data_IF_264580117195
#
_entry.id   IF_264580117195
#
_cell.length_a   1.000
_cell.length_b   1.000
_cell.length_c   1.000
_cell.angle_alpha   90.00
_cell.angle_beta   90.00
_cell.angle_gamma   90.00
#
_symmetry.space_group_name_H-M   'P 1'
#
loop_
_entity.id
_entity.type
_entity.pdbx_description
1 polymer ?
#
# COMPACT_ATOMS: atom_id res chain seq x y z
N UNK A 1 5.73 -29.62 10.95
CA UNK A 1 6.81 -29.68 10.14
C UNK A 1 6.64 -28.13 9.15
N UNK A 2 7.39 -27.28 9.93
CA UNK A 2 7.95 -25.73 9.64
C UNK A 2 8.90 -26.04 8.26
N UNK A 3 8.12 -26.00 7.11
CA UNK A 3 9.09 -25.78 5.57
C UNK A 3 9.36 -24.41 6.21
N UNK A 4 10.38 -23.78 6.93
CA UNK A 4 11.35 -22.90 6.30
C UNK A 4 11.08 -22.20 5.34
N UNK A 5 10.28 -21.22 4.25
CA UNK A 5 10.68 -21.12 3.29
C UNK A 5 11.24 -19.95 3.09
N UNK A 6 12.04 -20.55 2.37
CA UNK A 6 13.65 -20.22 2.08
C UNK A 6 13.64 -18.73 1.45
N UNK A 7 14.06 -17.16 1.29
CA UNK A 7 13.96 -15.99 0.56
C UNK A 7 13.61 -15.97 -0.27
N UNK A 8 12.09 -15.91 -0.76
CA UNK A 8 11.72 -16.08 -2.41
C UNK A 8 13.30 -15.42 -3.46
N UNK A 9 13.59 -16.62 -4.24
CA UNK A 9 14.60 -16.49 -4.83
C UNK A 9 14.34 -15.11 -6.46
N UNK A 10 13.26 -14.40 -5.87
CA UNK A 10 12.58 -13.36 -7.13
C UNK A 10 11.69 -12.37 -6.29
N UNK A 11 11.65 -11.21 -7.14
CA UNK A 11 10.87 -10.18 -6.40
C UNK A 11 10.06 -9.48 -8.16
N UNK A 12 8.55 -9.63 -7.48
CA UNK A 12 7.53 -9.43 -8.46
C UNK A 12 7.27 -7.67 -8.31
N UNK A 13 6.97 -7.00 -8.81
CA UNK A 13 7.17 -5.63 -8.72
C UNK A 13 5.73 -4.87 -9.39
N UNK A 14 4.19 -4.93 -9.41
CA UNK A 14 3.27 -4.33 -9.74
C UNK A 14 2.66 -2.83 -9.37
N UNK A 15 3.23 -2.03 -8.34
CA UNK A 15 2.99 -1.21 -7.20
C UNK A 15 3.86 0.02 -8.20
N UNK A 16 3.60 -0.06 -9.71
CA UNK A 16 4.53 1.11 -10.86
C UNK A 16 5.22 0.06 -11.71
N UNK A 17 5.57 0.49 -13.14
CA UNK A 17 6.34 -0.08 -13.93
C UNK A 17 6.22 -1.97 -13.37
N UNK A 18 5.96 -2.96 -14.54
CA UNK A 18 6.27 -4.38 -13.90
C UNK A 18 7.47 -4.98 -14.68
N UNK A 19 7.87 -5.05 -13.31
CA UNK A 19 9.39 -5.59 -13.00
C UNK A 19 9.43 -7.28 -12.22
N UNK A 20 10.32 -7.90 -12.44
CA UNK A 20 10.92 -8.91 -12.14
C UNK A 20 12.40 -8.95 -11.79
N UNK A 21 12.59 -8.83 -10.51
CA UNK A 21 14.16 -8.94 -10.42
C UNK A 21 14.86 -9.84 -9.32
N UNK A 22 15.73 -10.12 -9.34
CA UNK A 22 16.47 -11.28 -8.91
C UNK A 22 16.49 -10.44 -7.46
N UNK A 23 16.63 -11.13 -6.36
CA UNK A 23 17.04 -11.52 -5.00
C UNK A 23 18.30 -10.05 -5.02
N UNK A 24 18.89 -9.94 -5.95
CA UNK A 24 20.02 -9.01 -5.77
C UNK A 24 19.67 -7.71 -6.36
N UNK A 25 18.55 -7.85 -6.89
CA UNK A 25 17.77 -6.48 -7.67
C UNK A 25 18.57 -6.60 -8.89
N UNK A 26 19.06 -7.40 -9.78
CA UNK A 26 18.85 -7.40 -10.90
C UNK A 26 18.02 -7.55 -11.86
N UNK A 27 17.14 -6.34 -12.61
CA UNK A 27 16.17 -6.79 -13.58
C UNK A 27 16.10 -7.76 -14.12
N UNK A 28 14.92 -8.97 -14.64
CA UNK A 28 15.02 -9.66 -15.35
C UNK A 28 14.25 -9.69 -16.61
N UNK A 29 14.52 -9.96 -18.00
CA UNK A 29 14.38 -9.46 -19.15
C UNK A 29 12.92 -10.49 -19.36
N UNK A 30 11.52 -10.00 -18.87
CA UNK A 30 10.40 -10.40 -19.44
C UNK A 30 10.19 -10.58 -20.98
N UNK A 31 10.41 -10.14 -21.63
CA UNK A 31 10.60 -10.38 -23.47
C UNK A 31 9.91 -9.66 -23.79
N UNK A 32 8.58 -10.26 -24.52
CA UNK A 32 7.82 -9.20 -25.32
C UNK A 32 6.74 -8.52 -24.51
N UNK A 33 6.49 -7.22 -25.30
CA UNK A 33 5.00 -6.37 -24.18
C UNK A 33 3.39 -7.61 -24.07
N UNK A 34 4.01 -8.83 -25.10
CA UNK A 34 2.76 -9.10 -24.61
C UNK A 34 2.88 -10.38 -23.51
N UNK A 35 3.96 -10.87 -23.54
CA UNK A 35 4.73 -11.59 -22.58
C UNK A 35 4.47 -10.96 -21.01
N UNK A 36 5.26 -9.58 -20.77
CA UNK A 36 4.60 -8.53 -20.00
C UNK A 36 3.64 -8.76 -18.89
N UNK A 37 2.77 -8.40 -20.05
CA UNK A 37 1.14 -8.46 -20.07
C UNK A 37 0.45 -9.74 -19.40
N UNK A 38 0.96 -10.98 -19.90
CA UNK A 38 0.58 -12.28 -19.36
C UNK A 38 0.63 -12.42 -17.88
N UNK A 39 2.16 -12.35 -17.88
CA UNK A 39 3.04 -12.47 -16.41
C UNK A 39 1.92 -11.39 -15.45
N UNK A 40 1.42 -10.49 -16.12
CA UNK A 40 0.87 -9.03 -15.25
C UNK A 40 -0.25 -9.42 -14.78
N UNK A 41 -1.02 -10.60 -15.73
CA UNK A 41 -2.38 -10.93 -15.70
C UNK A 41 -2.17 -11.99 -14.61
N UNK A 42 -1.48 -12.93 -14.92
CA UNK A 42 -1.25 -13.85 -13.37
C UNK A 42 -0.93 -13.41 -12.47
N UNK A 43 -0.21 -12.19 -12.22
CA UNK A 43 0.17 -11.47 -10.88
C UNK A 43 -0.88 -10.60 -10.81
N UNK A 44 -2.17 -10.60 -11.07
CA UNK A 44 -3.28 -10.08 -10.74
C UNK A 44 -3.87 -10.42 -9.58
N UNK A 45 -3.49 -11.65 -9.47
CA UNK A 45 -4.48 -12.68 -8.66
C UNK A 45 -3.96 -13.97 -8.57
N UNK A 46 -2.82 -14.08 -7.80
CA UNK A 46 -1.64 -14.42 -7.61
C UNK A 46 -1.47 -16.60 -7.05
N UNK A 47 -1.40 -17.51 -7.55
CA UNK A 47 -2.47 -18.64 -7.22
C UNK A 47 -3.88 -18.70 -7.47
N UNK A 48 -4.22 -18.26 -8.49
CA UNK A 48 -5.35 -18.27 -9.56
C UNK A 48 -4.64 -18.94 -10.64
N UNK A 49 -6.13 -20.11 -11.23
CA UNK A 49 -6.08 -20.53 -12.15
C UNK A 49 -6.43 -19.44 -13.51
N UNK A 50 -6.19 -19.34 -14.59
CA UNK A 50 -6.78 -18.76 -15.57
C UNK A 50 -6.38 -19.88 -16.78
N UNK A 51 -7.59 -19.72 -17.42
CA UNK A 51 -7.80 -21.13 -18.38
C UNK A 51 -6.80 -19.92 -19.70
N UNK A 52 -6.64 -20.84 -20.91
CA UNK A 52 -6.72 -20.12 -22.36
C UNK A 52 -7.60 -19.28 -22.84
N UNK A 53 -8.69 -19.57 -22.66
CA UNK A 53 -9.79 -18.68 -23.36
C UNK A 53 -9.68 -17.29 -21.98
N UNK A 54 -9.76 -17.15 -21.18
CA UNK A 54 -10.09 -16.03 -20.49
C UNK A 54 -8.59 -15.40 -20.62
N UNK A 55 -7.39 -15.65 -20.52
CA UNK A 55 -6.15 -15.39 -21.34
C UNK A 55 -6.07 -14.22 -22.38
N UNK A 56 -6.45 -15.07 -23.71
CA UNK A 56 -7.15 -14.18 -24.63
C UNK A 56 -7.66 -13.40 -24.84
N UNK A 57 -8.98 -13.48 -23.99
CA UNK A 57 -10.07 -12.47 -23.76
C UNK A 57 -9.35 -11.15 -23.05
N UNK A 58 -8.24 -11.40 -22.16
CA UNK A 58 -7.67 -10.33 -21.05
C UNK A 58 -6.73 -9.52 -21.80
N UNK A 59 -6.24 -10.87 -23.06
CA UNK A 59 -4.49 -9.94 -23.53
C UNK A 59 -5.27 -8.98 -25.01
N UNK A 60 -6.27 -9.79 -25.31
CA UNK A 60 -7.06 -9.16 -26.59
C UNK A 60 -8.50 -8.12 -26.69
N UNK A 61 -8.83 -8.15 -26.15
CA UNK A 61 -10.38 -7.90 -25.46
C UNK A 61 -11.17 -7.94 -26.64
N UNK A 62 -11.53 -9.34 -26.92
CA UNK A 62 -12.52 -9.88 -27.67
C UNK A 62 -11.55 -9.59 -29.34
N UNK A 63 -10.59 -9.38 -29.75
CA UNK A 63 -9.92 -9.23 -30.95
C UNK A 63 -8.98 -10.20 -30.50
N UNK A 64 -8.67 -11.42 -30.39
CA UNK A 64 -8.06 -12.24 -30.47
C UNK A 64 -7.93 -12.88 -31.86
N UNK A 65 -5.84 -13.07 -32.75
CA UNK A 65 -5.64 -13.66 -33.54
C UNK A 65 -6.20 -14.78 -33.57
N UNK A 66 -6.53 -15.61 -34.58
CA UNK A 66 -6.45 -16.89 -35.21
C UNK A 66 -5.75 -18.03 -33.82
N UNK A 67 -4.32 -17.16 -33.74
CA UNK A 67 -3.08 -18.02 -33.37
C UNK A 67 -2.96 -17.62 -31.64
N UNK A 68 -3.98 -17.41 -31.36
CA UNK A 68 -3.94 -16.16 -30.01
C UNK A 68 -3.73 -17.91 -29.02
N UNK A 69 -4.53 -18.80 -29.03
CA UNK A 69 -4.42 -19.89 -27.82
C UNK A 69 -3.08 -20.56 -28.18
N UNK A 70 -2.40 -20.53 -29.08
CA UNK A 70 -0.90 -20.56 -29.73
C UNK A 70 -0.21 -20.08 -29.02
N UNK A 71 -0.18 -18.45 -28.88
CA UNK A 71 0.66 -17.71 -28.50
C UNK A 71 0.44 -17.23 -27.28
N UNK A 72 -0.38 -17.83 -26.50
CA UNK A 72 -0.10 -18.00 -24.82
C UNK A 72 0.65 -19.11 -24.02
N UNK A 73 0.41 -20.29 -25.18
CA UNK A 73 1.32 -21.34 -24.63
C UNK A 73 2.83 -20.94 -25.07
N UNK A 74 3.25 -20.15 -25.92
CA UNK A 74 4.50 -19.50 -26.39
C UNK A 74 5.09 -18.47 -25.40
N UNK A 75 4.19 -17.83 -24.87
CA UNK A 75 4.58 -16.72 -24.45
C UNK A 75 4.58 -17.50 -22.79
N UNK A 76 3.65 -18.12 -22.04
CA UNK A 76 3.97 -19.01 -21.14
C UNK A 76 5.04 -19.71 -20.99
N UNK A 77 5.46 -20.81 -22.09
CA UNK A 77 7.03 -21.75 -22.22
C UNK A 77 8.07 -20.02 -22.19
N UNK A 78 8.00 -19.05 -22.43
CA UNK A 78 9.25 -17.72 -22.45
C UNK A 78 9.42 -17.34 -21.27
N UNK A 79 8.26 -17.31 -20.69
CA UNK A 79 7.60 -16.51 -19.27
C UNK A 79 8.75 -17.97 -18.29
N UNK A 80 8.33 -18.78 -18.22
CA UNK A 80 8.76 -20.03 -17.79
C UNK A 80 10.21 -20.16 -17.52
N UNK A 81 11.08 -19.73 -18.81
CA UNK A 81 12.33 -20.06 -19.26
C UNK A 81 13.07 -18.72 -18.55
N UNK A 82 12.31 -17.33 -18.42
CA UNK A 82 12.89 -15.84 -17.87
C UNK A 82 13.03 -16.32 -16.27
N UNK A 83 12.15 -16.64 -15.29
CA UNK A 83 11.48 -17.12 -14.56
C UNK A 83 12.33 -18.20 -13.66
N UNK A 84 13.04 -18.92 -14.34
CA UNK A 84 14.03 -19.68 -13.71
C UNK A 84 14.91 -19.27 -12.82
N UNK A 85 15.08 -19.44 -11.91
CA UNK A 85 16.23 -19.32 -10.71
C UNK A 85 17.13 -20.41 -10.26
N UNK A 86 17.71 -20.36 -9.95
CA UNK A 86 19.09 -21.49 -9.22
C UNK A 86 18.10 -21.52 -8.01
N UNK A 87 18.31 -22.74 -7.59
CA UNK A 87 17.52 -23.43 -6.38
C UNK A 87 16.11 -23.09 -6.08
N UNK A 88 15.04 -23.07 -7.19
CA UNK A 88 14.04 -23.02 -7.47
C UNK A 88 13.74 -24.06 -7.94
N UNK A 89 12.83 -25.68 -7.21
CA UNK A 89 12.62 -26.44 -7.84
C UNK A 89 11.52 -27.01 -8.96
N UNK A 90 10.78 -25.70 -8.40
CA UNK A 90 9.36 -26.03 -9.26
C UNK A 90 8.95 -24.73 -10.37
N UNK A 91 8.65 -24.58 -11.32
CA UNK A 91 8.11 -23.56 -12.46
C UNK A 91 7.68 -22.37 -11.21
N UNK A 92 7.56 -21.25 -11.19
CA UNK A 92 6.61 -20.17 -10.74
C UNK A 92 5.25 -20.11 -12.01
N UNK A 93 5.38 -20.64 -13.09
CA UNK A 93 3.99 -21.16 -13.11
C UNK A 93 3.30 -22.09 -14.13
N UNK A 94 2.52 -22.32 -12.84
CA UNK A 94 1.82 -23.87 -13.38
C UNK A 94 0.96 -24.05 -14.08
N UNK A 95 0.70 -25.19 -14.69
CA UNK A 95 -0.27 -25.87 -15.34
C UNK A 95 -1.18 -26.87 -14.93
N UNK A 96 -2.51 -26.47 -14.77
CA UNK A 96 -3.31 -27.49 -14.04
C UNK A 96 -4.43 -27.93 -14.57
N UNK A 97 -5.90 -28.43 -14.33
CA UNK A 97 -7.09 -28.37 -14.73
C UNK A 97 -7.63 -27.03 -14.98
N UNK A 98 -7.59 -25.85 -14.52
CA UNK A 98 -8.37 -24.60 -14.87
C UNK A 98 -7.25 -23.35 -15.48
N UNK A 99 -6.39 -24.18 -16.01
CA UNK A 99 -4.97 -23.72 -16.71
C UNK A 99 -3.95 -23.15 -16.01
N UNK A 100 -3.24 -21.87 -16.42
CA UNK A 100 -2.16 -21.21 -15.57
C UNK A 100 -2.53 -20.93 -14.59
N UNK A 101 -1.77 -20.62 -13.82
CA UNK A 101 -1.21 -19.92 -12.28
C UNK A 101 0.19 -19.28 -12.27
N UNK A 102 0.19 -18.35 -11.42
CA UNK A 102 1.23 -18.56 -11.08
C UNK A 102 1.41 -18.45 -9.48
N UNK A 103 2.73 -19.44 -8.96
CA UNK A 103 2.31 -19.45 -7.60
C UNK A 103 3.99 -18.65 -7.03
N UNK A 104 3.43 -17.81 -6.09
CA UNK A 104 4.96 -16.56 -5.48
C UNK A 104 4.20 -16.79 -4.15
N UNK A 105 5.60 -16.61 -3.43
CA UNK A 105 5.55 -16.50 -1.75
C UNK A 105 4.96 -15.13 -1.74
N UNK A 106 4.48 -14.70 -0.59
CA UNK A 106 3.37 -13.96 -0.12
C UNK A 106 4.35 -12.49 0.18
N UNK A 107 5.78 -12.64 0.36
CA UNK A 107 6.46 -11.36 0.62
C UNK A 107 7.03 -11.09 -1.03
N UNK A 108 7.18 -12.19 -2.02
CA UNK A 108 7.96 -12.36 -3.02
C UNK A 108 7.07 -11.04 -4.19
N UNK A 109 5.80 -10.71 -3.35
CA UNK A 109 5.59 -9.62 -4.88
C UNK A 109 4.90 -7.97 -3.75
N UNK A 110 5.37 -7.22 -4.31
CA UNK A 110 5.07 -5.52 -3.30
C UNK A 110 3.76 -5.51 -3.32
N UNK A 111 2.96 -5.72 -4.04
CA UNK A 111 1.23 -5.79 -3.68
C UNK A 111 0.95 -6.57 -2.54
N UNK A 112 1.51 -7.63 -2.19
CA UNK A 112 0.98 -8.83 -1.16
C UNK A 112 1.75 -7.85 -0.02
N UNK A 113 3.08 -7.96 -0.14
CA UNK A 113 3.80 -7.40 0.96
C UNK A 113 2.64 -5.85 1.36
N UNK A 114 2.42 -5.02 0.22
CA UNK A 114 1.43 -3.72 0.62
C UNK A 114 -0.06 -4.01 1.42
N UNK A 115 0.09 -5.30 1.08
CA UNK A 115 -1.74 -5.68 1.69
C UNK A 115 -1.28 -6.31 3.39
N UNK A 116 -0.31 -7.19 3.19
CA UNK A 116 0.28 -7.09 4.95
C UNK A 116 0.55 -5.95 5.78
N UNK A 117 1.55 -5.05 5.14
CA UNK A 117 1.76 -4.42 6.10
C UNK A 117 0.83 -3.38 6.11
N UNK A 118 -0.27 -2.71 5.42
CA UNK A 118 -1.50 -2.06 5.79
C UNK A 118 -2.19 -2.66 6.83
N UNK A 119 -2.71 -4.25 6.80
CA UNK A 119 -3.25 -5.01 7.48
C UNK A 119 -2.72 -4.97 9.27
N UNK A 120 -1.30 -4.97 9.13
CA UNK A 120 -0.38 -4.78 10.16
C UNK A 120 -0.35 -3.32 10.63
N UNK A 121 -0.56 -2.24 10.50
CA UNK A 121 -1.20 -0.74 10.26
C UNK A 121 -2.32 -0.68 11.22
N UNK A 122 -3.43 -1.68 10.44
CA UNK A 122 -4.66 -0.70 11.37
C UNK A 122 -4.86 -1.85 12.39
N UNK A 123 -3.94 -2.68 12.23
CA UNK A 123 -4.32 -3.86 13.46
C UNK A 123 -3.46 -3.09 14.38
N UNK A 124 -2.58 -2.56 14.15
CA UNK A 124 -1.48 -1.83 15.90
C UNK A 124 -2.63 -0.58 15.75
N UNK A 125 -3.10 0.20 15.17
CA UNK A 125 -3.93 1.13 15.82
C UNK A 125 -4.95 0.60 16.31
N UNK A 126 -5.87 -0.55 16.10
CA UNK A 126 -6.91 -1.02 16.82
C UNK A 126 -6.26 -0.94 18.35
N UNK A 127 -4.98 -1.00 18.41
CA UNK A 127 -4.16 -1.51 20.14
C UNK A 127 -4.01 -0.38 20.50
N UNK A 128 -4.07 0.79 19.52
CA UNK A 128 -3.15 1.89 20.24
C UNK A 128 -1.75 2.24 20.03
N UNK A 129 -1.05 1.35 19.71
CA UNK A 129 0.14 1.24 19.06
C UNK A 129 0.48 2.40 18.14
N UNK A 130 0.24 3.54 18.09
CA UNK A 130 0.03 4.39 17.05
C UNK A 130 1.62 4.56 16.54
N UNK A 131 2.71 4.45 16.95
CA UNK A 131 4.06 4.61 16.41
C UNK A 131 4.40 2.98 15.74
N UNK A 132 3.87 2.12 15.97
CA UNK A 132 4.04 0.71 15.17
C UNK A 132 2.71 0.65 14.07
N UNK A 133 2.21 1.48 13.88
CA UNK A 133 1.03 1.63 13.13
C UNK A 133 1.32 2.47 12.09
N UNK A 134 2.11 3.39 12.12
CA UNK A 134 2.86 4.96 11.73
C UNK A 134 4.12 3.91 10.61
N UNK A 135 5.18 3.34 11.22
CA UNK A 135 5.97 2.45 10.40
C UNK A 135 5.53 1.50 9.64
N UNK A 136 4.32 0.93 10.00
CA UNK A 136 3.86 -0.32 8.90
C UNK A 136 3.33 0.64 8.13
N UNK A 137 2.59 1.68 7.66
CA UNK A 137 2.39 2.49 6.90
C UNK A 137 3.36 3.23 5.77
N UNK A 138 4.24 3.71 6.64
CA UNK A 138 5.35 4.11 5.93
C UNK A 138 5.84 3.35 4.96
N UNK A 139 6.43 2.09 5.31
CA UNK A 139 6.68 1.02 5.20
C UNK A 139 5.96 0.37 3.78
N UNK A 140 4.83 0.40 4.19
CA UNK A 140 3.60 0.50 2.82
C UNK A 140 3.68 0.59 1.54
N UNK A 141 3.80 2.16 2.29
CA UNK A 141 3.54 3.06 1.09
C UNK A 141 5.10 3.64 0.23
N UNK A 142 6.24 3.49 0.80
CA UNK A 142 7.75 3.22 0.12
C UNK A 142 7.49 1.88 -1.15
N UNK A 143 6.59 0.85 -0.97
CA UNK A 143 6.55 0.04 -2.16
C UNK A 143 6.19 0.59 -3.40
N UNK A 144 5.39 1.83 -3.49
CA UNK A 144 4.81 2.60 -4.55
C UNK A 144 5.94 3.12 -5.45
N UNK A 145 5.53 2.69 -6.66
CA UNK A 145 7.46 3.58 -6.95
C UNK A 145 6.03 4.03 -8.83
N UNK A 146 4.76 4.27 -8.62
CA UNK A 146 4.30 5.08 -9.43
C UNK A 146 2.45 4.81 -9.38
N UNK A 147 1.97 4.50 -10.60
CA UNK A 147 0.49 3.85 -10.84
C UNK A 147 0.73 2.29 -11.10
N UNK A 148 0.09 1.73 -10.48
CA UNK A 148 -0.05 0.17 -10.55
C UNK A 148 0.14 -0.36 -12.07
N UNK A 149 0.80 -1.31 -12.36
CA UNK A 149 0.66 -1.80 -13.72
C UNK A 149 0.91 -0.78 -14.81
N UNK A 150 2.42 0.23 -14.23
CA UNK A 150 2.31 0.89 -15.60
C UNK A 150 2.68 0.51 -16.96
N UNK A 151 2.86 1.21 -18.04
CA UNK A 151 3.04 0.73 -18.98
C UNK A 151 2.26 0.31 -19.56
N UNK A 152 1.25 -0.70 -18.60
CA UNK A 152 0.23 -1.96 -19.22
C UNK A 152 -1.42 -1.12 -19.63
N UNK A 153 -2.10 -1.44 -20.65
CA UNK A 153 -2.95 -0.86 -21.04
C UNK A 153 -3.91 -1.14 -19.63
N UNK A 154 -4.96 -0.24 -19.58
CA UNK A 154 -5.90 0.72 -18.93
C UNK A 154 -7.55 -0.80 -18.83
N UNK A 155 -7.22 -1.74 -19.09
CA UNK A 155 -8.67 -2.52 -19.21
C UNK A 155 -8.40 -3.92 -18.93
N UNK A 156 -10.13 -4.64 -18.53
CA UNK A 156 -9.61 -6.05 -18.26
C UNK A 156 -9.55 -6.37 -16.63
N UNK A 157 -8.48 -7.37 -16.33
CA UNK A 157 -8.12 -7.76 -14.74
C UNK A 157 -7.71 -6.21 -14.44
N UNK A 158 -6.67 -5.83 -14.83
CA UNK A 158 -5.78 -4.72 -14.59
C UNK A 158 -6.20 -3.71 -14.10
N UNK A 159 -7.25 -3.55 -14.99
CA UNK A 159 -8.02 -1.90 -14.38
C UNK A 159 -9.01 -2.31 -13.11
N UNK A 160 -9.04 -3.36 -12.52
CA UNK A 160 -9.81 -3.43 -11.38
C UNK A 160 -9.10 -3.71 -10.20
N UNK A 161 -8.06 -3.89 -10.37
CA UNK A 161 -7.17 -4.56 -9.35
C UNK A 161 -6.45 -2.92 -9.16
N UNK A 162 -6.26 -2.58 -10.34
CA UNK A 162 -5.46 -0.98 -10.56
C UNK A 162 -6.27 -0.10 -9.06
N UNK A 163 -7.30 -0.23 -9.47
CA UNK A 163 -8.71 0.39 -8.89
C UNK A 163 -8.56 -0.04 -7.86
N UNK A 164 -8.76 -1.27 -6.77
CA UNK A 164 -8.60 -1.52 -5.75
C UNK A 164 -7.44 -1.07 -5.32
N UNK A 165 -6.21 -1.59 -5.54
CA UNK A 165 -4.53 -0.79 -4.99
C UNK A 165 -5.46 0.50 -4.65
N UNK A 166 -5.22 1.41 -5.70
CA UNK A 166 -5.01 2.89 -5.54
C UNK A 166 -5.91 3.23 -4.48
N UNK A 167 -7.29 2.70 -4.39
CA UNK A 167 -8.45 2.60 -3.11
C UNK A 167 -7.53 2.44 -1.69
N UNK A 168 -6.73 1.40 -1.68
CA UNK A 168 -5.91 1.40 -0.25
C UNK A 168 -5.39 1.62 0.25
N UNK A 169 -4.59 2.52 -0.93
CA UNK A 169 -3.21 3.47 -0.07
C UNK A 169 -3.43 4.72 -0.17
N UNK A 170 -4.92 5.24 0.01
CA UNK A 170 -5.53 6.29 0.01
C UNK A 170 -6.00 6.54 2.19
N UNK A 171 -6.16 5.98 3.14
CA UNK A 171 -6.24 5.42 4.11
C UNK A 171 -4.47 6.03 4.60
N UNK A 172 -3.46 5.29 4.00
CA UNK A 172 -2.44 4.84 4.58
C UNK A 172 -1.87 6.80 4.19
N UNK A 173 -1.56 7.26 2.98
CA UNK A 173 -1.07 8.50 2.78
C UNK A 173 -1.60 9.30 3.92
N UNK A 174 -3.18 9.45 4.07
CA UNK A 174 -3.30 10.82 4.76
C UNK A 174 -2.85 10.20 6.75
N UNK A 175 -2.20 8.91 6.65
CA UNK A 175 -1.84 8.58 7.92
C UNK A 175 -0.29 9.76 8.48
N UNK A 176 -0.11 9.28 7.22
CA UNK A 176 1.64 10.16 7.12
C UNK A 176 1.91 11.58 7.41
N UNK A 177 1.09 12.46 6.49
CA UNK A 177 0.44 13.40 6.56
C UNK A 177 0.35 14.67 7.79
N UNK A 178 -0.68 13.29 8.60
CA UNK A 178 -1.20 14.09 9.77
C UNK A 178 -0.17 14.57 10.75
N UNK A 179 1.35 12.95 11.08
CA UNK A 179 2.32 13.37 11.76
C UNK A 179 3.46 14.71 11.06
N UNK A 180 3.57 14.83 9.66
CA UNK A 180 4.15 16.10 9.66
C UNK A 180 3.97 17.15 10.11
N UNK A 181 2.39 17.19 10.24
CA UNK A 181 1.56 18.50 10.56
C UNK A 181 1.49 18.72 12.44
N UNK A 182 2.24 17.40 13.14
CA UNK A 182 2.15 17.52 14.84
C UNK A 182 3.60 17.06 14.45
N UNK A 183 4.46 17.00 13.83
CA UNK A 183 6.01 17.44 14.39
C UNK A 183 6.55 18.57 14.33
N UNK A 184 6.23 19.34 13.43
CA UNK A 184 6.01 20.64 13.07
C UNK A 184 5.96 21.81 14.25
N UNK A 185 4.55 20.86 14.75
CA UNK A 185 3.76 21.85 15.78
C UNK A 185 4.57 21.47 17.06
N UNK A 186 5.37 20.60 17.62
CA UNK A 186 6.31 20.07 18.27
C UNK A 186 8.30 20.64 18.02
N UNK A 187 8.22 21.61 17.09
CA UNK A 187 9.71 21.98 17.07
C UNK A 187 9.48 23.14 17.10
N UNK A 188 7.94 23.81 16.60
CA UNK A 188 7.65 25.20 17.21
C UNK A 188 7.74 25.21 18.49
N UNK A 189 7.38 24.45 19.43
CA UNK A 189 7.36 24.56 21.01
C UNK A 189 8.64 24.26 21.53
N UNK A 190 9.80 24.37 20.88
CA UNK A 190 10.72 23.93 21.25
C UNK A 190 11.86 25.82 20.89
N UNK A 191 11.37 26.28 21.88
CA UNK A 191 11.72 27.71 22.07
C UNK A 191 12.65 27.78 23.83
N UNK A 192 13.60 27.79 23.94
CA UNK A 192 14.92 27.69 25.22
C UNK A 192 13.63 28.54 25.55
N UNK A 193 13.72 28.34 27.57
CA UNK A 193 13.32 29.18 27.93
C UNK A 193 14.61 29.71 28.89
N UNK A 194 15.05 30.92 28.41
CA UNK A 194 16.12 31.88 28.78
C UNK A 194 16.43 33.19 27.73
N UNK A 195 15.94 34.22 27.48
CA UNK A 195 15.96 35.14 27.06
C UNK A 195 14.97 36.24 28.20
N UNK A 196 15.10 36.64 29.17
CA UNK A 196 14.69 38.19 29.83
C UNK A 196 15.06 39.13 28.78
N UNK A 197 14.39 39.87 28.15
CA UNK A 197 14.95 41.09 27.36
C UNK A 197 14.09 41.98 28.98
N UNK A 198 14.89 42.48 29.58
CA UNK A 198 14.47 43.46 30.76
C UNK A 198 14.69 44.86 29.67
N UNK A 199 13.06 45.13 29.65
CA UNK A 199 12.34 46.16 29.54
C UNK A 199 11.90 46.92 30.78
N UNK A 200 13.10 47.54 31.57
CA UNK A 200 13.05 48.51 32.80
C UNK A 200 14.03 50.06 31.41
N UNK A 201 12.99 50.53 30.84
CA UNK A 201 13.79 52.28 30.89
C UNK A 201 12.58 53.21 30.04
N UNK A 202 11.24 53.34 30.97
CA UNK A 202 11.16 55.06 30.50
C UNK A 202 9.86 55.44 31.46
N UNK A 203 10.08 55.70 32.49
CA UNK A 203 8.98 56.63 32.89
C UNK A 203 8.66 57.69 32.59
N UNK A 204 7.49 58.10 32.79
CA UNK A 204 6.80 59.33 32.22
C UNK A 204 5.43 60.07 31.95
N UNK A 205 4.81 59.80 33.37
CA UNK A 205 3.31 60.96 33.39
C UNK A 205 1.85 60.40 32.84
N UNK A 206 1.24 61.39 33.66
CA UNK A 206 -0.15 60.91 33.74
C UNK A 206 -1.09 61.13 33.08
N UNK A 207 -2.62 60.17 33.62
CA UNK A 207 -3.90 60.52 33.15
C UNK A 207 -4.61 60.76 31.60
N UNK A 208 -5.83 60.92 31.43
CA UNK A 208 -7.24 60.42 32.77
C UNK A 208 -8.08 59.27 32.46
N UNK A 209 -8.72 59.37 33.55
CA UNK A 209 -9.79 57.89 33.84
C UNK A 209 -11.09 58.79 32.79
N UNK A 210 -11.88 57.47 32.69
CA UNK A 210 -13.15 57.47 33.29
C UNK A 210 -14.31 56.30 32.45
N UNK A 211 -15.01 55.86 33.12
CA UNK A 211 -16.43 55.41 32.93
C UNK A 211 -16.75 54.00 31.99
N UNK A 212 -16.34 52.89 32.04
CA UNK A 212 -17.81 52.00 32.03
C UNK A 212 -17.73 50.50 33.11
N UNK A 213 -17.95 49.98 33.62
CA UNK A 213 -19.11 50.16 34.20
C UNK A 213 -20.13 49.23 34.16
N UNK A 214 -19.83 47.61 34.07
CA UNK A 214 -20.24 46.43 34.52
C UNK A 214 -19.25 44.93 35.02
N UNK A 215 -19.81 44.19 36.12
CA UNK A 215 -18.54 43.87 36.52
C UNK A 215 -18.06 42.22 35.56
N UNK A 216 -17.45 41.69 36.42
CA UNK A 216 -16.90 39.70 36.30
C UNK A 216 -18.00 39.12 36.70
N UNK A 217 -18.00 38.06 35.86
CA UNK A 217 -18.30 36.57 35.89
C UNK A 217 -17.50 35.78 35.51
N UNK A 218 -17.01 34.99 36.29
CA UNK A 218 -15.71 33.60 35.82
C UNK A 218 -16.65 32.57 35.39
N UNK A 219 -15.58 31.83 35.33
CA UNK A 219 -15.56 30.83 34.99
C UNK A 219 -16.47 29.35 34.29
N UNK A 220 -15.42 28.93 33.18
CA UNK A 220 -15.27 27.68 33.32
C UNK A 220 -13.86 27.10 31.65
N UNK A 221 -13.16 26.73 32.78
CA UNK A 221 -11.78 26.49 32.03
C UNK A 221 -12.62 25.34 31.07
N UNK A 222 -12.51 25.59 29.36
CA UNK A 222 -12.67 24.35 28.49
C UNK A 222 -11.41 23.65 28.40
N UNK A 223 -11.28 22.60 29.07
CA UNK A 223 -10.31 21.67 28.91
C UNK A 223 -10.65 21.54 27.62
N UNK A 224 -10.43 21.48 26.60
CA UNK A 224 -10.92 20.44 25.47
C UNK A 224 -10.13 19.31 25.81
N UNK A 225 -10.71 18.76 25.55
CA UNK A 225 -10.93 16.64 25.98
C UNK A 225 -10.26 16.56 24.62
N UNK A 226 -8.69 16.32 24.64
CA UNK A 226 -8.12 15.83 22.97
C UNK A 226 -8.27 14.31 23.02
N UNK A 227 -8.89 13.28 23.90
CA UNK A 227 -9.46 12.53 23.79
C UNK A 227 -10.35 11.47 22.81
N UNK A 228 -10.40 12.43 21.64
CA UNK A 228 -11.73 12.13 20.72
C UNK A 228 -10.56 12.19 19.05
N UNK A 229 -9.47 11.14 19.00
CA UNK A 229 -9.05 10.99 18.22
C UNK A 229 -10.42 10.53 16.93
N UNK A 230 -10.33 11.47 16.23
CA UNK A 230 -11.68 11.13 15.13
C UNK A 230 -11.29 10.09 14.20
N UNK A 231 -9.98 9.66 14.32
CA UNK A 231 -9.52 8.32 13.36
C UNK A 231 -9.85 6.41 14.19
N UNK A 232 -10.08 7.09 15.46
CA UNK A 232 -10.86 5.72 16.50
C UNK A 232 -12.28 5.85 15.92
N UNK A 233 -13.20 6.18 15.93
CA UNK A 233 -14.36 6.91 15.37
C UNK A 233 -14.47 6.32 13.84
N UNK A 234 -13.45 6.40 12.81
CA UNK A 234 -13.06 6.10 11.61
C UNK A 234 -13.16 4.52 10.98
N UNK A 235 -12.78 3.97 12.38
CA UNK A 235 -11.82 2.34 12.62
C UNK A 235 -12.88 1.63 13.28
N UNK A 236 -13.58 2.34 14.11
CA UNK A 236 -14.70 1.94 14.74
C UNK A 236 -15.88 1.33 14.08
N UNK A 237 -16.22 2.47 13.16
CA UNK A 237 -17.31 2.19 12.45
C UNK A 237 -17.51 1.44 11.11
N UNK A 238 -16.07 0.77 11.12
CA UNK A 238 -15.82 -0.43 9.53
C UNK A 238 -15.43 -1.77 10.33
N UNK A 239 -16.54 -2.56 11.08
CA UNK A 239 -15.79 -3.73 12.10
C UNK A 239 -16.70 -4.51 10.82
N UNK A 240 -15.45 -5.65 11.01
CA UNK A 240 -16.04 -6.77 10.80
C UNK A 240 -16.13 -7.23 9.00
N UNK A 241 -14.61 -7.60 8.34
CA UNK A 241 -15.46 -8.29 7.33
C UNK A 241 -15.59 -10.01 7.73
N UNK A 242 -17.15 -10.07 7.11
CA UNK A 242 -17.50 -11.84 7.20
C UNK A 242 -16.46 -12.88 7.27
N UNK A 243 -15.91 -13.65 8.07
CA UNK A 243 -15.22 -14.89 7.85
C UNK A 243 -15.86 -15.59 6.68
N UNK A 244 -14.80 -16.05 5.53
CA UNK A 244 -15.14 -16.60 4.73
C UNK A 244 -15.10 -17.87 4.94
N UNK A 245 -16.87 -18.06 4.77
CA UNK A 245 -17.08 -20.30 4.76
C UNK A 245 -16.32 -20.61 3.43
N UNK A 246 -15.66 -21.69 4.69
CA UNK A 246 -15.40 -23.20 3.60
C UNK A 246 -16.28 -23.63 3.48
N UNK A 247 -16.49 -23.52 1.88
CA UNK A 247 -17.54 -24.52 1.10
C UNK A 247 -16.74 -25.86 0.61
N UNK A 248 -16.99 -26.44 2.12
CA UNK A 248 -16.58 -28.15 1.43
C UNK A 248 -18.10 -28.42 0.82
N UNK A 249 -17.44 -29.20 -0.46
CA UNK A 249 -18.05 -30.15 -1.31
C UNK A 249 -17.78 -31.07 -2.22
#
# INVERSE_FOLDING_TARGET
MDVTAGPPAMRYRVLGPVEVCSLAGEPLALGSPMQVRLLAILMSQPGTGWSIDQLVDELWLGRPPKTAAGNVKTYVWALRRALRSPGSPDPAILAGATGYRLVLDAQAMDSLAFDDLTQRGYHAMRQGRRSDALRAFEAALALWRGKPFAGLPGWGVLLSVRARLVKRRWPADRLVDHREGEEHRVELTSRPPGEQVSLESLQGGPGPVSHDGRPALGLLGARSDSTRCPLIAYVRSRGRPAPAELVRR
#
